data_IF_860094199290
#
_entry.id   IF_860094199290
#
_cell.length_a   1.000
_cell.length_b   1.000
_cell.length_c   1.000
_cell.angle_alpha   90.00
_cell.angle_beta   90.00
_cell.angle_gamma   90.00
#
_symmetry.space_group_name_H-M   'P 1'
#
loop_
_entity.id
_entity.type
_entity.pdbx_description
1 polymer ?
#
# COMPACT_ATOMS: atom_id res chain seq x y z
N UNK A 1 -6.46 11.99 6.03
CA UNK A 1 -6.04 10.66 7.47
C UNK A 1 -4.67 11.35 7.79
N UNK A 2 -4.55 11.26 8.75
CA UNK A 2 -2.70 11.12 9.13
C UNK A 2 -3.02 9.40 9.93
N UNK A 3 -1.62 9.12 9.40
CA UNK A 3 -1.34 7.78 9.60
C UNK A 3 -0.58 7.66 10.72
N UNK A 4 -0.68 7.49 12.02
CA UNK A 4 0.25 7.81 12.63
C UNK A 4 1.70 6.55 13.10
N UNK A 5 2.27 6.85 13.45
CA UNK A 5 4.02 6.23 13.59
C UNK A 5 4.33 5.79 14.88
N UNK A 6 3.70 4.69 15.02
CA UNK A 6 4.05 4.51 16.53
C UNK A 6 5.44 3.95 16.98
N UNK A 7 6.02 4.60 18.62
CA UNK A 7 7.22 4.78 18.95
C UNK A 7 7.93 3.65 18.53
N UNK A 8 7.38 2.50 18.77
CA UNK A 8 8.19 0.69 19.11
C UNK A 8 8.31 0.73 17.18
N UNK A 9 7.77 1.23 16.29
CA UNK A 9 8.02 1.24 15.04
C UNK A 9 9.46 2.05 14.71
N UNK A 10 9.29 2.77 15.10
CA UNK A 10 10.41 4.40 15.53
C UNK A 10 12.08 3.59 15.72
N UNK A 11 11.50 3.01 16.93
CA UNK A 11 13.01 2.61 17.62
C UNK A 11 12.86 1.61 16.89
N UNK A 12 12.46 0.91 15.93
CA UNK A 12 12.92 -0.54 15.12
C UNK A 12 13.73 -0.03 13.85
N UNK A 13 12.82 0.93 13.34
CA UNK A 13 13.59 1.51 12.18
C UNK A 13 15.10 2.66 12.60
N UNK A 14 14.97 2.65 13.66
CA UNK A 14 16.27 3.88 14.36
C UNK A 14 17.64 2.38 14.72
N UNK A 15 17.13 1.44 14.99
CA UNK A 15 17.85 0.37 15.58
C UNK A 15 17.86 -0.48 14.24
N UNK A 16 17.73 -0.42 12.71
CA UNK A 16 18.15 -0.91 11.43
C UNK A 16 16.99 -1.52 10.92
N UNK A 17 16.08 -1.69 11.23
CA UNK A 17 14.63 -2.59 10.26
C UNK A 17 14.48 -1.38 9.82
N UNK A 18 13.55 -1.52 8.47
CA UNK A 18 12.90 -1.12 7.49
C UNK A 18 11.65 -1.05 7.68
N UNK A 19 10.97 -0.17 7.72
CA UNK A 19 9.12 -0.02 8.16
C UNK A 19 8.80 -0.10 6.18
N UNK A 20 8.22 -1.71 5.85
CA UNK A 20 7.48 -2.26 4.57
C UNK A 20 6.48 -2.24 4.23
N UNK A 21 5.60 -1.94 5.03
CA UNK A 21 4.24 -1.76 4.81
C UNK A 21 3.84 -1.23 6.03
N UNK A 22 2.12 -0.39 5.71
CA UNK A 22 1.08 -0.32 6.94
C UNK A 22 0.12 -0.42 6.10
N UNK A 23 -0.61 -0.95 6.95
CA UNK A 23 -2.05 -1.18 6.58
C UNK A 23 -3.16 -0.97 7.94
N UNK A 24 -4.51 -0.49 7.89
CA UNK A 24 -5.26 -0.30 8.73
C UNK A 24 -6.64 -1.02 8.06
N UNK A 25 -7.49 -1.18 9.63
CA UNK A 25 -8.39 -1.65 9.02
C UNK A 25 -9.75 -1.01 10.37
N UNK A 26 -10.52 -0.96 9.78
CA UNK A 26 -11.57 0.33 10.94
C UNK A 26 -12.79 -1.20 11.70
N UNK A 27 -12.27 -1.60 12.44
CA UNK A 27 -13.19 -2.10 12.99
C UNK A 27 -14.74 -1.43 14.10
N UNK A 28 -16.22 -2.32 13.82
CA UNK A 28 -17.41 -1.08 14.46
C UNK A 28 -17.16 -1.24 15.66
N UNK A 29 -15.93 -2.17 16.22
CA UNK A 29 -16.50 -2.41 17.97
C UNK A 29 -15.17 -1.90 18.86
N UNK A 30 -14.11 -1.63 17.64
CA UNK A 30 -12.61 -1.13 18.15
C UNK A 30 -11.94 -0.10 17.55
N UNK A 31 -12.81 0.45 16.93
CA UNK A 31 -12.52 1.72 15.92
C UNK A 31 -11.14 1.26 14.63
N UNK A 32 -10.22 2.50 15.11
CA UNK A 32 -9.61 2.06 13.62
C UNK A 32 -8.28 1.11 14.32
N UNK A 33 -7.81 0.34 13.65
CA UNK A 33 -6.58 -0.05 13.72
C UNK A 33 -5.53 -0.22 12.67
N UNK A 34 -4.24 -0.12 13.09
CA UNK A 34 -3.19 -0.04 12.13
C UNK A 34 -2.23 -1.13 12.30
N UNK A 35 -1.56 -1.68 11.60
CA UNK A 35 -0.86 -2.88 11.17
C UNK A 35 0.72 -2.44 10.52
N UNK A 36 1.52 -2.60 10.96
CA UNK A 36 2.85 -2.04 10.54
C UNK A 36 3.97 -2.79 10.80
N UNK A 37 4.35 -3.27 9.30
CA UNK A 37 5.08 -4.14 9.22
C UNK A 37 6.54 -3.88 8.79
N UNK A 38 7.50 -4.62 9.73
CA UNK A 38 9.05 -3.78 9.36
C UNK A 38 9.70 -4.91 8.57
N UNK A 39 10.77 -4.71 8.34
CA UNK A 39 11.81 -5.87 7.87
C UNK A 39 13.24 -5.65 8.21
N UNK A 40 13.93 -6.63 8.71
CA UNK A 40 15.67 -6.67 9.01
C UNK A 40 16.24 -6.11 7.59
N UNK A 41 17.06 -5.36 8.04
CA UNK A 41 17.58 -4.81 6.59
C UNK A 41 18.61 -5.80 6.21
N UNK A 42 18.92 -6.37 6.63
CA UNK A 42 20.07 -8.08 6.26
C UNK A 42 19.76 -8.90 5.85
N UNK A 43 18.55 -8.75 5.57
CA UNK A 43 17.45 -10.05 4.76
C UNK A 43 16.20 -9.84 4.44
N UNK A 44 15.89 -9.82 3.34
CA UNK A 44 14.56 -9.57 2.67
C UNK A 44 14.14 -11.35 2.97
N UNK A 45 14.03 -11.53 3.67
CA UNK A 45 13.54 -12.94 3.63
C UNK A 45 12.31 -12.81 3.88
N UNK A 46 10.81 -13.14 3.70
CA UNK A 46 9.38 -13.57 4.43
C UNK A 46 9.28 -14.06 6.11
N UNK A 47 10.30 -14.74 6.03
CA UNK A 47 11.00 -14.64 7.48
C UNK A 47 10.90 -13.77 8.70
N UNK A 48 11.29 -12.62 8.52
CA UNK A 48 11.86 -11.63 8.78
C UNK A 48 10.42 -10.23 8.95
N UNK A 49 9.73 -10.30 8.72
CA UNK A 49 8.09 -9.75 8.56
C UNK A 49 7.89 -9.43 10.42
N UNK A 50 7.74 -8.45 11.15
CA UNK A 50 7.70 -8.02 12.03
C UNK A 50 6.17 -7.48 12.02
N UNK A 51 4.95 -7.78 12.38
CA UNK A 51 3.56 -7.22 12.55
C UNK A 51 3.48 -6.70 13.94
N UNK A 52 3.22 -5.01 14.08
CA UNK A 52 2.62 -4.51 15.27
C UNK A 52 1.33 -3.77 14.82
N UNK A 53 0.33 -4.33 15.56
CA UNK A 53 -1.00 -3.78 15.80
C UNK A 53 -1.12 -2.60 16.61
N UNK A 54 -1.87 -1.23 16.40
CA UNK A 54 -1.87 -0.51 17.45
C UNK A 54 -3.33 0.26 17.48
N UNK A 55 -3.94 0.69 17.99
CA UNK A 55 -5.11 1.75 18.28
C UNK A 55 -5.32 2.77 18.87
N UNK A 56 -4.03 3.10 19.91
CA UNK A 56 -3.83 3.96 21.16
C UNK A 56 -2.59 4.68 20.78
N UNK A 57 -2.15 6.21 20.21
CA UNK A 57 -1.63 6.45 19.99
C UNK A 57 -1.16 8.23 20.45
N UNK A 58 -0.18 8.56 21.09
CA UNK A 58 0.17 9.61 21.52
C UNK A 58 -0.03 11.18 20.77
N UNK A 59 -0.30 12.46 21.38
CA UNK A 59 -0.41 13.03 20.40
C UNK A 59 0.73 13.65 19.93
N UNK A 60 2.21 13.14 19.86
CA UNK A 60 3.32 13.58 19.43
C UNK A 60 3.58 12.27 18.67
N UNK A 61 3.01 11.20 18.59
CA UNK A 61 2.72 10.17 17.34
C UNK A 61 1.78 10.47 16.29
N UNK A 62 0.83 10.99 17.04
CA UNK A 62 -0.34 11.81 15.99
C UNK A 62 0.47 13.03 15.47
N UNK A 63 1.72 13.63 15.95
CA UNK A 63 2.44 14.45 15.02
C UNK A 63 3.35 14.05 14.08
N UNK A 64 3.65 13.03 14.16
CA UNK A 64 4.66 12.09 13.21
C UNK A 64 4.36 11.36 12.46
N UNK A 65 4.37 11.33 10.88
CA UNK A 65 3.49 9.89 10.56
C UNK A 65 2.92 10.96 9.09
N UNK A 66 2.38 9.87 8.11
CA UNK A 66 2.21 10.00 6.76
C UNK A 66 0.66 10.43 6.58
N UNK A 67 0.67 11.44 5.65
CA UNK A 67 -0.83 12.05 5.39
C UNK A 67 -1.28 11.51 4.24
N UNK A 68 -2.86 10.74 4.11
CA UNK A 68 -3.47 10.35 2.79
C UNK A 68 -4.41 11.39 2.52
N UNK A 69 -4.87 11.24 1.82
CA UNK A 69 -6.04 12.13 1.22
C UNK A 69 -7.37 11.51 1.27
N UNK A 70 -8.25 12.28 2.16
CA UNK A 70 -9.55 11.77 2.46
C UNK A 70 -10.06 10.71 1.31
N UNK A 71 -10.16 11.09 0.11
CA UNK A 71 -10.32 10.95 -0.96
C UNK A 71 -10.19 9.72 -1.48
N UNK A 72 -9.36 9.26 -0.79
CA UNK A 72 -7.98 7.86 -1.04
C UNK A 72 -9.01 6.54 -0.12
N UNK A 73 -9.59 6.97 1.05
CA UNK A 73 -10.74 6.45 2.17
C UNK A 73 -11.63 5.81 1.81
N UNK A 74 -12.34 6.04 0.38
CA UNK A 74 -13.84 5.86 -0.19
C UNK A 74 -13.64 5.07 -0.97
N UNK A 75 -14.31 4.23 -1.26
CA UNK A 75 -15.27 3.37 -2.45
C UNK A 75 -15.25 4.42 -3.52
N UNK A 76 -14.65 4.62 -4.44
CA UNK A 76 -14.20 5.70 -5.69
C UNK A 76 -14.12 5.48 -6.60
N UNK A 77 -14.50 5.77 -8.38
CA UNK A 77 -14.04 4.43 -9.04
C UNK A 77 -12.51 5.55 -9.78
N UNK A 78 -11.61 4.49 -10.01
CA UNK A 78 -10.02 4.91 -9.81
C UNK A 78 -9.52 5.97 -10.69
N UNK A 79 -10.63 6.27 -11.84
CA UNK A 79 -10.27 7.53 -12.55
C UNK A 79 -10.47 8.82 -12.31
N UNK A 80 -11.12 8.71 -10.87
CA UNK A 80 -11.10 10.05 -9.97
C UNK A 80 -9.86 10.35 -9.74
N UNK A 81 -8.82 8.91 -9.47
CA UNK A 81 -7.86 9.71 -8.80
C UNK A 81 -6.41 9.60 -9.61
N UNK A 82 -6.99 10.26 -11.06
CA UNK A 82 -6.53 9.42 -12.29
C UNK A 82 -5.49 8.45 -12.42
N UNK A 83 -6.12 7.10 -12.07
CA UNK A 83 -5.32 5.74 -11.98
C UNK A 83 -6.10 5.29 -13.36
N UNK A 84 -5.62 4.69 -14.18
CA UNK A 84 -6.28 4.51 -15.64
C UNK A 84 -6.44 2.73 -15.77
N UNK A 85 -7.39 2.93 -14.61
CA UNK A 85 -8.18 1.50 -14.04
C UNK A 85 -9.82 1.40 -14.17
N UNK A 86 -10.00 1.10 -14.77
CA UNK A 86 -11.91 0.19 -14.45
C UNK A 86 -12.20 -0.01 -13.14
N UNK A 87 -12.92 0.33 -13.12
CA UNK A 87 -13.62 0.03 -11.47
C UNK A 87 -13.41 0.86 -10.64
N UNK A 88 -13.66 0.78 -9.57
CA UNK A 88 -13.48 1.83 -7.88
C UNK A 88 -12.79 0.68 -6.81
N UNK A 89 -12.46 1.03 -6.04
CA UNK A 89 -11.71 0.78 -4.80
C UNK A 89 -11.48 1.84 -3.78
N UNK A 90 -10.70 1.82 -3.28
CA UNK A 90 -10.35 2.20 -1.90
C UNK A 90 -9.05 2.29 -1.20
N UNK A 91 -7.84 3.32 -0.55
CA UNK A 91 -6.78 2.67 0.09
C UNK A 91 -6.36 2.01 1.47
N UNK A 92 -6.28 0.95 1.67
CA UNK A 92 -6.04 -0.06 2.81
C UNK A 92 -4.96 -0.25 3.29
N UNK A 93 -4.00 0.12 2.72
CA UNK A 93 -2.40 0.41 3.17
C UNK A 93 -1.78 0.92 2.13
N UNK A 94 -0.25 1.06 2.91
CA UNK A 94 0.47 1.78 1.79
C UNK A 94 2.20 0.35 2.32
N UNK A 95 2.82 0.67 0.88
CA UNK A 95 3.94 -0.54 0.79
C UNK A 95 5.09 0.46 0.62
N UNK A 96 5.86 0.56 0.87
CA UNK A 96 6.77 1.20 1.62
C UNK A 96 8.53 0.54 0.48
N UNK A 97 8.40 0.33 -1.05
CA UNK A 97 9.91 -0.34 -1.78
C UNK A 97 10.71 0.91 -2.00
N UNK A 98 11.97 -0.30 -2.30
CA UNK A 98 13.28 0.97 -2.68
C UNK A 98 12.84 2.05 -3.76
N UNK A 99 11.78 1.64 -4.82
CA UNK A 99 11.46 2.81 -6.01
C UNK A 99 10.73 3.67 -5.58
N UNK A 100 9.89 3.91 -4.18
CA UNK A 100 8.83 4.54 -4.09
C UNK A 100 7.99 4.19 -3.02
N UNK A 101 6.85 4.80 -2.85
CA UNK A 101 5.56 4.30 -2.23
C UNK A 101 4.31 3.91 -2.79
N UNK A 102 3.75 3.12 -2.65
CA UNK A 102 2.43 2.31 -3.37
C UNK A 102 1.34 2.09 -2.07
N UNK A 103 0.44 2.68 -2.82
CA UNK A 103 -0.93 2.56 -2.43
C UNK A 103 -1.50 1.36 -2.23
N UNK A 104 -1.56 0.36 -1.78
CA UNK A 104 -2.63 -0.91 -1.90
C UNK A 104 -4.30 -0.37 -1.68
N UNK A 105 -4.80 -0.65 -2.84
CA UNK A 105 -5.97 -0.47 -3.08
C UNK A 105 -6.72 -1.77 -2.88
N UNK A 106 -7.89 -2.36 -2.15
CA UNK A 106 -8.88 -3.28 -2.54
C UNK A 106 -9.63 -2.40 -3.81
N UNK A 107 -9.50 -3.46 -4.53
CA UNK A 107 -10.00 -3.44 -5.93
C UNK A 107 -11.95 -3.84 -5.63
N UNK A 108 -12.79 -3.40 -5.17
CA UNK A 108 -14.29 -3.78 -5.18
C UNK A 108 -15.01 -4.59 -6.30
N UNK A 109 -14.05 -4.09 -7.38
CA UNK A 109 -15.10 -4.71 -8.44
C UNK A 109 -14.45 -6.11 -8.97
N UNK A 110 -13.00 -6.66 -8.39
CA UNK A 110 -13.16 -8.01 -8.84
C UNK A 110 -12.63 -8.28 -7.13
N UNK A 111 -13.93 -9.15 -6.86
CA UNK A 111 -12.97 -10.70 -5.45
C UNK A 111 -12.25 -9.55 -4.27
N UNK A 112 -12.58 -8.01 -4.50
CA UNK A 112 -11.47 -7.46 -3.45
C UNK A 112 -10.19 -7.41 -3.17
N UNK A 113 -9.60 -7.82 -4.16
CA UNK A 113 -8.07 -7.51 -5.15
C UNK A 113 -7.33 -6.77 -4.71
N UNK A 114 -6.17 -6.90 -4.31
CA UNK A 114 -4.89 -5.84 -3.43
C UNK A 114 -4.11 -5.48 -4.78
N UNK A 115 -4.36 -4.39 -5.66
CA UNK A 115 -3.49 -3.65 -6.20
C UNK A 115 -2.52 -2.84 -5.81
N UNK A 116 -1.30 -2.91 -5.82
CA UNK A 116 -0.83 -1.52 -5.45
C UNK A 116 -0.09 -0.57 -6.58
N UNK A 117 -0.61 0.45 -6.35
CA UNK A 117 -0.77 1.33 -7.27
C UNK A 117 0.39 2.40 -6.85
N UNK A 118 1.70 2.68 -7.64
CA UNK A 118 2.57 4.02 -7.50
C UNK A 118 2.63 5.37 -7.33
N UNK A 119 2.56 5.65 -6.08
CA UNK A 119 2.18 7.14 -6.18
C UNK A 119 3.31 8.26 -5.82
N UNK A 120 3.31 9.62 -6.64
CA UNK A 120 4.38 10.27 -6.08
C UNK A 120 3.76 10.65 -4.71
N UNK A 121 4.93 11.53 -4.21
CA UNK A 121 4.85 12.16 -2.88
C UNK A 121 3.77 13.21 -2.90
N UNK A 122 3.02 13.78 -3.76
CA UNK A 122 1.76 14.45 -3.96
C UNK A 122 0.48 13.86 -3.89
N UNK A 123 0.40 12.13 -3.67
CA UNK A 123 -0.51 11.68 -3.85
C UNK A 123 -0.91 11.44 -5.26
N UNK A 124 -0.46 11.49 -6.44
CA UNK A 124 -0.55 11.78 -7.76
C UNK A 124 -0.08 10.12 -8.66
N UNK A 125 -0.60 9.76 -9.20
CA UNK A 125 -0.44 8.38 -10.01
C UNK A 125 0.89 8.27 -10.75
N UNK A 126 1.99 7.57 -10.20
CA UNK A 126 3.14 7.22 -11.01
C UNK A 126 3.31 6.17 -11.94
N UNK A 127 2.81 6.14 -12.77
CA UNK A 127 2.52 5.63 -13.76
C UNK A 127 2.76 3.44 -13.93
N UNK A 128 2.78 3.29 -12.82
CA UNK A 128 3.36 1.70 -12.07
C UNK A 128 2.10 1.46 -11.48
N UNK A 129 1.85 0.01 -11.33
CA UNK A 129 0.79 -0.56 -11.44
C UNK A 129 0.88 -2.10 -10.57
N UNK A 130 0.88 -2.70 -9.90
CA UNK A 130 0.99 -4.13 -9.23
C UNK A 130 -0.54 -5.10 -9.17
N UNK A 131 -0.13 -5.65 -9.82
CA UNK A 131 -1.95 -6.79 -10.05
C UNK A 131 -1.15 -7.85 -9.38
N UNK A 132 -2.58 -8.89 -8.79
CA UNK A 132 -2.48 -9.78 -8.15
C UNK A 132 -1.61 -10.84 -9.28
N UNK A 133 -0.71 -11.69 -8.63
CA UNK A 133 -0.20 -12.85 -9.72
C UNK A 133 -0.83 -13.76 -10.31
N UNK A 134 -2.21 -13.93 -9.98
CA UNK A 134 -3.14 -14.97 -10.86
C UNK A 134 -4.27 -14.18 -11.61
N UNK A 135 -3.52 -12.35 -12.14
CA UNK A 135 -4.30 -12.42 -12.73
C UNK A 135 -3.26 -12.46 -14.42
N UNK A 136 -4.07 -12.90 -15.06
CA UNK A 136 -3.56 -13.20 -16.43
C UNK A 136 -4.00 -12.05 -17.51
N UNK A 137 -2.77 -12.38 -18.64
CA UNK A 137 -2.98 -11.27 -19.25
C UNK A 137 -4.04 -10.40 -19.33
N UNK A 138 -5.02 -11.46 -20.48
CA UNK A 138 -6.05 -10.85 -20.32
C UNK A 138 -7.31 -10.14 -19.14
N UNK A 139 -7.21 -10.74 -18.63
CA UNK A 139 -7.59 -9.93 -17.29
C UNK A 139 -6.62 -8.87 -16.71
N UNK A 140 -5.88 -8.35 -17.22
CA UNK A 140 -4.89 -7.18 -17.09
C UNK A 140 -5.37 -6.27 -18.02
N UNK A 141 -5.31 -6.92 -19.50
CA UNK A 141 -5.65 -5.57 -20.65
C UNK A 141 -7.11 -5.33 -20.24
N UNK A 142 -8.16 -6.15 -19.81
CA UNK A 142 -9.66 -5.82 -19.81
C UNK A 142 -9.81 -4.75 -18.27
N UNK A 143 -8.92 -4.64 -17.20
CA UNK A 143 -8.93 -3.63 -16.40
C UNK A 143 -8.40 -2.29 -16.70
N UNK A 144 -7.66 -2.08 -17.56
CA UNK A 144 -6.88 -1.14 -18.24
C UNK A 144 -8.10 -0.40 -18.76
N UNK A 145 -8.22 0.81 -18.78
CA UNK A 145 -8.51 2.24 -19.86
C UNK A 145 -8.32 1.68 -21.18
N UNK A 146 -8.58 1.96 -22.48
CA UNK A 146 -8.02 1.72 -23.24
C UNK A 146 -6.91 2.67 -23.68
N UNK A 147 -6.40 4.19 -23.04
CA UNK A 147 -5.64 4.97 -23.32
C UNK A 147 -5.02 5.41 -22.31
N UNK A 148 -4.39 4.11 -21.56
CA UNK A 148 -2.89 3.93 -20.97
C UNK A 148 -1.85 4.07 -21.50
N UNK A 149 -1.36 4.56 -22.31
CA UNK A 149 0.02 4.99 -22.67
C UNK A 149 0.95 5.15 -21.85
N UNK A 150 1.48 4.32 -21.66
CA UNK A 150 3.67 4.56 -20.91
C UNK A 150 2.93 3.94 -19.33
N UNK A 151 1.38 3.45 -19.29
CA UNK A 151 1.74 3.04 -17.67
C UNK A 151 2.17 1.26 -17.69
N UNK A 152 2.81 1.31 -16.96
CA UNK A 152 3.50 -0.16 -16.53
C UNK A 152 2.99 -1.20 -15.28
N UNK A 153 2.45 -2.05 -16.27
CA UNK A 153 1.28 -2.45 -15.11
C UNK A 153 2.57 -4.42 -15.39
N UNK A 154 2.54 -4.79 -13.99
CA UNK A 154 3.44 -5.90 -13.56
C UNK A 154 2.66 -6.67 -11.98
N UNK A 155 2.78 -7.71 -13.03
CA UNK A 155 2.76 -8.98 -11.50
C UNK A 155 3.17 -8.45 -10.23
N UNK A 156 2.30 -9.10 -8.85
CA UNK A 156 3.25 -8.92 -7.78
C UNK A 156 3.77 -10.59 -8.10
N UNK A 157 5.14 -10.09 -8.18
CA UNK A 157 6.26 -11.80 -8.33
C UNK A 157 6.23 -12.17 -6.64
N UNK A 158 5.68 -13.14 -6.55
CA UNK A 158 6.06 -13.98 -5.72
C UNK A 158 7.70 -14.21 -5.21
N UNK A 159 7.68 -13.15 -4.63
CA UNK A 159 9.48 -12.31 -4.47
C UNK A 159 10.30 -12.83 -5.72
N UNK A 160 10.42 -11.33 -5.85
CA UNK A 160 12.11 -11.30 -6.39
C UNK A 160 13.06 -11.16 -5.09
N UNK A 161 13.54 -12.75 -5.09
CA UNK A 161 14.60 -12.59 -4.32
C UNK A 161 15.83 -12.18 -4.84
N UNK A 162 16.25 -11.40 -4.84
CA UNK A 162 17.84 -10.79 -5.09
C UNK A 162 18.91 -11.53 -5.44
N UNK A 163 18.51 -12.33 -6.08
CA UNK A 163 20.09 -13.01 -6.80
C UNK A 163 20.99 -12.54 -6.95
N UNK A 164 21.69 -12.93 -5.52
CA UNK A 164 23.49 -12.72 -4.98
C UNK A 164 24.31 -11.58 -6.18
#
# INVERSE_FOLDING_TARGET
MRIPIAKEIQEKVNNGDVLVAIEWFKWTLFGLRFTYHTAAKTEWSCSNLYAIERSDFSEEEYLAGYEIDDKFLRITPFKTFGIPLKGQGYVFGLDFRSDGIYYDFIYETEYLAHIYVKMTSKGEFDNKIIVPPTWDLVKREKILLSKAEGVKVQCANILEIPTS
#
